data_IF_456278654961
#
_entry.id   IF_456278654961
#
_cell.length_a   1.000
_cell.length_b   1.000
_cell.length_c   1.000
_cell.angle_alpha   90.00
_cell.angle_beta   90.00
_cell.angle_gamma   90.00
#
_symmetry.space_group_name_H-M   'P 1'
#
loop_
_entity.id
_entity.type
_entity.pdbx_description
1 polymer ?
#
# COMPACT_ATOMS: atom_id res chain seq x y z
N UNK A 1 -4.53 22.23 -3.61
CA UNK A 1 -2.80 22.20 -3.97
C UNK A 1 -2.28 23.57 -3.74
N UNK A 2 -0.88 23.98 -2.93
CA UNK A 2 -0.37 25.42 -2.93
C UNK A 2 0.17 25.80 -4.44
N UNK A 3 0.61 26.76 -4.07
CA UNK A 3 1.18 27.57 -5.73
C UNK A 3 2.42 27.37 -5.97
N UNK A 4 2.95 27.24 -5.13
CA UNK A 4 4.47 27.00 -5.22
C UNK A 4 4.44 25.17 -5.40
N UNK A 5 3.42 24.51 -5.35
CA UNK A 5 3.52 23.24 -5.90
C UNK A 5 3.34 22.84 -7.32
N UNK A 6 1.92 23.77 -7.67
CA UNK A 6 1.78 24.03 -9.72
C UNK A 6 2.69 24.83 -10.09
N UNK A 7 3.87 25.53 -9.80
CA UNK A 7 5.17 25.85 -10.78
C UNK A 7 6.27 25.02 -10.82
N UNK A 8 5.84 24.18 -9.72
CA UNK A 8 7.11 22.45 -9.56
C UNK A 8 6.70 21.68 -10.61
N UNK A 9 5.39 21.20 -10.38
CA UNK A 9 4.35 20.41 -11.43
C UNK A 9 4.93 20.54 -13.11
N UNK A 10 4.71 22.06 -13.14
CA UNK A 10 4.25 22.63 -14.42
C UNK A 10 6.13 22.97 -14.86
N UNK A 11 6.79 23.20 -13.89
CA UNK A 11 8.55 23.16 -14.84
C UNK A 11 8.79 22.03 -15.12
N UNK A 12 8.96 20.56 -14.93
CA UNK A 12 8.89 18.88 -14.96
C UNK A 12 7.88 19.43 -16.37
N UNK A 13 6.69 19.11 -15.95
CA UNK A 13 5.82 18.80 -17.32
C UNK A 13 6.42 19.87 -18.83
N UNK A 14 6.97 20.46 -18.42
CA UNK A 14 7.38 21.84 -19.67
C UNK A 14 8.63 21.19 -19.99
N UNK A 15 10.07 20.53 -19.12
CA UNK A 15 10.65 19.79 -19.58
C UNK A 15 10.61 18.59 -19.76
N UNK A 16 9.44 17.63 -19.47
CA UNK A 16 8.94 16.34 -20.39
C UNK A 16 8.57 16.88 -21.78
N UNK A 17 8.12 17.52 -22.20
CA UNK A 17 7.54 18.06 -23.41
C UNK A 17 8.21 18.61 -24.01
N UNK A 18 9.85 18.65 -23.95
CA UNK A 18 11.36 18.79 -24.69
C UNK A 18 11.56 20.35 -24.59
N UNK A 19 10.63 21.69 -23.84
CA UNK A 19 11.12 22.59 -23.53
C UNK A 19 12.41 22.90 -23.28
N UNK A 20 13.38 23.93 -24.13
CA UNK A 20 15.05 24.39 -23.42
C UNK A 20 14.27 24.79 -21.63
N UNK A 21 15.53 24.49 -20.68
CA UNK A 21 15.84 24.92 -19.79
C UNK A 21 15.54 26.21 -19.43
N UNK A 22 16.01 27.31 -20.74
CA UNK A 22 15.98 28.27 -20.39
C UNK A 22 14.62 29.33 -20.34
N UNK A 23 14.08 28.75 -21.53
CA UNK A 23 12.55 29.07 -22.06
C UNK A 23 11.70 28.41 -20.53
N UNK A 24 11.80 27.49 -20.06
CA UNK A 24 11.21 26.96 -18.47
C UNK A 24 11.26 27.94 -17.77
N UNK A 25 12.57 28.51 -17.23
CA UNK A 25 13.75 29.55 -16.43
C UNK A 25 12.77 30.79 -16.75
N UNK A 26 12.43 30.99 -17.58
CA UNK A 26 11.66 32.19 -18.31
C UNK A 26 10.00 32.45 -17.40
N UNK A 27 9.88 31.33 -18.13
CA UNK A 27 8.74 30.91 -17.75
C UNK A 27 7.70 30.87 -16.30
N UNK A 28 8.66 30.23 -15.43
CA UNK A 28 7.84 29.26 -14.52
C UNK A 28 9.36 30.17 -13.44
N UNK A 29 10.48 30.60 -13.64
CA UNK A 29 11.09 31.46 -12.53
C UNK A 29 11.78 30.85 -12.12
N UNK A 30 11.95 29.10 -12.06
CA UNK A 30 12.32 28.26 -11.83
C UNK A 30 13.88 27.76 -12.44
N UNK A 31 14.82 28.30 -11.49
CA UNK A 31 16.52 27.97 -11.62
C UNK A 31 16.61 26.69 -12.45
N UNK A 32 18.19 26.18 -13.06
CA UNK A 32 18.38 24.87 -13.64
C UNK A 32 18.44 24.25 -12.61
N UNK A 33 19.21 24.42 -11.64
CA UNK A 33 19.68 23.43 -10.59
C UNK A 33 18.30 22.91 -9.54
N UNK A 34 17.51 24.03 -9.81
CA UNK A 34 16.10 23.32 -8.96
C UNK A 34 15.47 22.27 -10.29
N UNK A 35 15.30 22.60 -11.05
CA UNK A 35 14.76 21.67 -12.09
C UNK A 35 15.25 20.40 -11.80
N UNK A 36 16.47 19.82 -12.08
CA UNK A 36 17.18 18.92 -12.36
C UNK A 36 17.15 18.33 -10.46
N UNK A 37 17.20 19.37 -9.67
CA UNK A 37 17.59 18.76 -8.10
C UNK A 37 15.43 17.76 -8.46
N UNK A 38 14.72 18.34 -8.88
CA UNK A 38 13.53 17.79 -8.51
C UNK A 38 13.28 16.93 -9.21
N UNK A 39 13.75 16.57 -10.43
CA UNK A 39 13.66 15.52 -11.66
C UNK A 39 14.93 14.36 -10.49
N UNK A 40 15.54 14.69 -10.36
CA UNK A 40 16.36 13.66 -9.60
C UNK A 40 15.33 12.94 -8.26
N UNK A 41 14.51 14.01 -7.63
CA UNK A 41 13.90 13.37 -6.40
C UNK A 41 12.54 12.99 -7.03
N UNK A 42 12.39 13.09 -7.71
CA UNK A 42 11.12 12.58 -9.15
C UNK A 42 11.30 11.36 -9.49
N UNK A 43 12.27 10.62 -9.79
CA UNK A 43 12.80 9.70 -10.30
C UNK A 43 13.29 8.50 -9.17
N UNK A 44 13.82 8.92 -7.91
CA UNK A 44 13.93 8.21 -6.82
C UNK A 44 13.02 7.25 -6.32
N UNK A 45 13.47 6.16 -6.06
CA UNK A 45 12.49 4.73 -5.70
C UNK A 45 11.11 5.13 -4.21
N UNK A 46 10.37 5.13 -4.78
CA UNK A 46 9.72 5.54 -3.26
C UNK A 46 9.19 4.40 -2.14
N UNK A 47 9.36 4.17 -1.21
CA UNK A 47 9.34 2.49 -0.29
C UNK A 47 7.79 2.01 -0.47
N UNK A 48 6.76 2.72 -1.45
CA UNK A 48 6.01 1.57 -1.58
C UNK A 48 6.00 0.88 -3.29
N UNK A 49 7.16 1.05 -3.73
CA UNK A 49 8.35 0.13 -4.71
C UNK A 49 7.41 1.26 -6.53
N UNK A 50 7.17 2.33 -6.35
CA UNK A 50 7.12 2.95 -7.10
C UNK A 50 7.93 4.43 -7.53
N UNK A 51 7.88 5.02 -8.26
CA UNK A 51 9.03 5.98 -7.94
C UNK A 51 8.37 7.38 -7.49
N UNK A 52 8.71 8.19 -6.71
CA UNK A 52 8.55 9.79 -6.06
C UNK A 52 7.28 10.39 -7.06
N UNK A 53 7.46 10.48 -8.05
CA UNK A 53 7.28 11.27 -9.22
C UNK A 53 7.00 12.68 -8.78
N UNK A 54 6.01 13.68 -8.52
CA UNK A 54 5.32 14.18 -8.68
C UNK A 54 4.93 14.17 -6.68
N UNK A 55 5.33 13.23 -5.83
CA UNK A 55 5.02 14.12 -4.78
C UNK A 55 6.48 14.30 -4.10
N UNK A 56 7.57 14.20 -4.37
CA UNK A 56 8.70 14.33 -4.21
C UNK A 56 9.17 16.26 -4.17
N UNK A 57 7.25 16.87 -4.78
CA UNK A 57 7.93 18.40 -5.42
C UNK A 57 6.97 19.24 -4.05
N UNK A 58 6.18 18.07 -2.96
CA UNK A 58 5.63 18.88 -2.23
C UNK A 58 6.54 19.45 -0.99
N UNK A 59 6.19 20.52 -0.18
CA UNK A 59 6.74 21.19 0.84
C UNK A 59 7.25 20.15 1.84
N UNK A 60 8.04 20.17 2.47
CA UNK A 60 8.57 18.94 3.88
C UNK A 60 9.20 17.20 2.92
N UNK A 61 8.33 17.21 1.81
CA UNK A 61 8.50 15.59 1.38
C UNK A 61 10.19 15.48 1.65
N UNK A 62 10.29 14.94 2.21
CA UNK A 62 11.93 13.83 2.78
C UNK A 62 11.79 13.03 1.35
N UNK A 63 12.96 12.80 0.80
CA UNK A 63 13.32 11.54 -0.69
C UNK A 63 14.36 11.29 -0.02
N UNK A 64 15.31 11.51 0.49
CA UNK A 64 16.27 10.96 0.91
C UNK A 64 16.00 11.15 2.80
N UNK A 65 16.38 10.20 3.41
CA UNK A 65 16.62 10.06 5.30
C UNK A 65 17.68 11.01 5.66
N UNK A 66 17.66 11.44 6.85
CA UNK A 66 18.80 12.32 7.11
C UNK A 66 20.11 11.18 7.88
N UNK A 67 21.04 11.17 7.23
CA UNK A 67 21.85 10.02 7.46
C UNK A 67 23.21 11.20 8.37
N UNK A 68 23.18 11.04 9.96
CA UNK A 68 24.27 11.71 10.26
C UNK A 68 25.44 11.01 10.49
N UNK A 69 26.29 11.73 10.21
CA UNK A 69 28.23 11.67 9.47
C UNK A 69 28.76 12.02 10.78
N UNK A 70 28.24 13.06 11.86
CA UNK A 70 29.41 13.52 12.76
C UNK A 70 28.84 12.88 14.38
N UNK A 71 30.26 12.55 15.00
CA UNK A 71 29.88 11.73 16.16
C UNK A 71 28.74 11.92 16.91
N UNK A 72 28.13 10.88 17.62
CA UNK A 72 27.43 11.34 18.54
C UNK A 72 27.84 12.07 20.44
N UNK A 73 29.14 11.71 20.60
CA UNK A 73 29.56 12.58 21.75
C UNK A 73 30.51 13.37 20.71
N UNK A 74 29.98 14.15 21.38
CA UNK A 74 30.98 15.93 20.81
C UNK A 74 30.65 16.84 22.19
N UNK A 75 31.08 17.81 22.41
CA UNK A 75 30.74 18.90 23.62
C UNK A 75 29.43 19.22 23.21
N UNK A 76 28.27 19.00 24.18
CA UNK A 76 26.60 19.69 24.07
C UNK A 76 27.33 21.31 23.64
N UNK A 77 26.36 21.75 22.77
CA UNK A 77 25.89 22.81 22.60
C UNK A 77 25.37 23.52 24.21
N UNK A 78 25.40 24.59 24.53
CA UNK A 78 24.34 25.09 25.98
C UNK A 78 23.30 24.64 25.87
N UNK A 79 22.52 25.12 24.61
CA UNK A 79 21.36 25.23 24.30
C UNK A 79 20.76 23.26 24.23
N UNK A 80 21.42 22.53 24.01
CA UNK A 80 20.93 21.32 23.47
C UNK A 80 20.72 20.90 22.15
N UNK A 81 20.89 21.71 21.48
CA UNK A 81 21.12 21.89 19.83
C UNK A 81 22.08 20.80 18.94
N UNK A 82 21.85 20.31 17.72
CA UNK A 82 23.02 19.60 17.03
C UNK A 82 23.19 17.98 17.12
N UNK A 83 21.93 17.48 17.74
CA UNK A 83 21.63 15.71 18.36
C UNK A 83 21.09 14.96 17.18
N UNK A 84 20.76 16.04 16.18
CA UNK A 84 19.80 15.43 15.13
C UNK A 84 20.28 14.36 14.86
N UNK A 85 19.39 13.32 14.22
CA UNK A 85 20.28 11.91 13.81
C UNK A 85 21.01 10.87 14.65
N UNK A 86 21.39 11.38 16.11
CA UNK A 86 22.19 11.05 17.36
C UNK A 86 21.65 9.63 17.56
N UNK A 87 20.31 9.31 17.82
CA UNK A 87 19.89 7.81 17.81
C UNK A 87 19.52 6.98 16.80
N UNK A 88 19.56 7.32 15.69
CA UNK A 88 19.57 6.36 14.06
C UNK A 88 21.11 5.98 14.71
N UNK A 89 22.11 6.58 14.34
CA UNK A 89 23.98 6.47 14.37
C UNK A 89 24.17 5.62 15.33
N UNK A 90 23.53 5.70 16.94
CA UNK A 90 23.63 5.19 17.43
C UNK A 90 23.31 3.73 17.63
N UNK A 91 22.24 3.84 17.04
CA UNK A 91 21.67 2.22 16.85
C UNK A 91 22.32 1.46 16.02
N UNK A 92 22.79 2.06 14.84
CA UNK A 92 23.91 1.38 13.45
C UNK A 92 25.02 1.12 14.48
N UNK A 93 25.43 2.10 15.14
CA UNK A 93 26.67 1.43 15.90
C UNK A 93 26.53 0.25 17.11
N UNK A 94 25.56 0.21 17.18
CA UNK A 94 25.03 -0.69 18.72
C UNK A 94 23.91 -1.85 17.46
N UNK A 95 24.23 -2.95 16.64
CA UNK A 95 23.21 -3.38 16.71
C UNK A 95 22.33 -4.48 16.88
N UNK A 96 23.12 -4.82 17.67
CA UNK A 96 22.54 -6.17 18.79
C UNK A 96 21.51 -5.61 20.23
N UNK A 97 21.69 -4.07 19.73
CA UNK A 97 20.71 -3.12 20.67
C UNK A 97 19.69 -2.82 19.63
N UNK A 98 19.51 -2.71 18.51
CA UNK A 98 18.71 -2.39 17.47
C UNK A 98 17.49 -3.72 17.00
N UNK A 99 18.51 -5.02 16.79
CA UNK A 99 17.46 -5.92 17.37
C UNK A 99 16.94 -6.39 18.61
N UNK A 100 17.25 -5.78 19.41
CA UNK A 100 16.97 -6.05 21.30
C UNK A 100 15.66 -5.76 20.48
N UNK A 101 15.45 -4.32 20.07
CA UNK A 101 14.43 -3.29 20.48
C UNK A 101 13.27 -3.59 19.61
N UNK A 102 13.62 -4.31 17.80
CA UNK A 102 12.53 -4.80 17.58
C UNK A 102 12.41 -5.74 17.84
N UNK A 103 12.72 -7.03 18.50
CA UNK A 103 12.20 -8.09 19.25
C UNK A 103 11.16 -8.00 20.48
N UNK A 104 11.37 -6.75 20.96
CA UNK A 104 10.64 -5.88 21.90
C UNK A 104 9.31 -5.51 21.44
N UNK A 105 9.53 -5.22 20.16
CA UNK A 105 8.16 -4.91 19.35
C UNK A 105 7.26 -5.76 18.94
N UNK A 106 8.04 -6.89 18.69
CA UNK A 106 7.46 -8.02 17.93
C UNK A 106 6.58 -9.14 19.34
N UNK A 107 7.30 -8.86 20.15
CA UNK A 107 7.22 -9.40 21.80
C UNK A 107 5.19 -8.54 22.35
N UNK A 108 5.03 -7.28 21.49
CA UNK A 108 3.79 -6.62 22.11
C UNK A 108 4.23 -5.57 23.35
N UNK A 109 5.83 -5.77 23.67
CA UNK A 109 6.25 -4.89 25.21
C UNK A 109 5.93 -3.34 25.28
N UNK A 110 5.42 -3.31 23.83
CA UNK A 110 4.92 -1.52 23.25
C UNK A 110 4.29 -1.70 22.54
N UNK A 111 2.92 -0.61 22.82
CA UNK A 111 1.81 -0.75 22.04
C UNK A 111 0.99 0.98 21.26
N UNK A 112 1.04 1.39 20.28
CA UNK A 112 0.73 2.26 19.93
C UNK A 112 -0.83 2.31 19.85
N UNK A 113 -1.25 3.26 20.37
CA UNK A 113 -2.67 3.04 20.81
C UNK A 113 -2.95 4.58 20.60
N UNK A 114 -4.12 4.53 19.62
CA UNK A 114 -5.28 6.12 19.48
C UNK A 114 -5.41 6.80 20.29
N UNK A 115 -5.55 7.77 20.62
CA UNK A 115 -6.62 8.64 21.22
C UNK A 115 -7.19 9.40 21.55
N UNK A 116 -7.20 10.15 20.30
CA UNK A 116 -8.53 10.88 19.80
C UNK A 116 -8.55 10.90 18.06
N UNK A 117 -9.96 10.97 17.60
CA UNK A 117 -10.33 11.49 16.15
C UNK A 117 -10.56 12.87 15.78
N UNK A 118 -9.95 14.15 16.64
CA UNK A 118 -10.83 15.35 16.32
C UNK A 118 -9.93 16.24 15.38
N UNK A 119 -10.01 15.45 14.11
CA UNK A 119 -8.95 15.93 12.93
C UNK A 119 -7.86 15.86 12.37
N UNK A 120 -6.75 15.63 14.04
CA UNK A 120 -5.36 15.16 13.76
C UNK A 120 -5.32 13.89 14.08
N UNK A 121 -4.59 12.75 13.87
CA UNK A 121 -4.67 11.17 14.27
C UNK A 121 -3.20 12.08 15.83
N UNK A 122 -4.03 11.28 17.12
CA UNK A 122 -3.04 11.72 18.13
C UNK A 122 -3.09 10.00 18.52
N UNK A 123 -1.57 10.24 18.64
CA UNK A 123 -0.99 8.59 19.07
C UNK A 123 -0.14 8.58 20.99
N UNK A 124 -0.55 7.44 21.24
CA UNK A 124 0.10 7.54 22.85
C UNK A 124 0.93 6.65 22.68
N UNK A 125 2.02 5.82 23.33
CA UNK A 125 2.94 4.41 23.09
C UNK A 125 2.51 3.77 24.78
N UNK A 126 2.13 2.73 25.19
CA UNK A 126 2.04 2.29 26.07
C UNK A 126 3.00 1.10 25.83
N UNK A 127 3.66 1.13 27.42
CA UNK A 127 4.60 0.39 27.64
C UNK A 127 5.79 0.75 27.65
N UNK A 128 6.41 2.43 26.86
CA UNK A 128 7.23 2.98 26.71
C UNK A 128 8.31 3.57 28.12
N UNK A 129 7.86 3.81 29.00
CA UNK A 129 8.36 4.12 30.53
C UNK A 129 9.18 2.84 30.88
N UNK A 130 8.56 1.56 30.66
CA UNK A 130 9.13 0.03 31.39
C UNK A 130 10.19 0.21 30.31
N UNK A 131 10.08 -0.24 28.86
CA UNK A 131 10.84 -0.34 27.86
C UNK A 131 12.38 0.88 27.78
N UNK A 132 11.71 1.58 28.12
CA UNK A 132 13.09 2.73 28.46
C UNK A 132 14.17 2.42 29.68
N UNK A 133 13.57 2.11 30.84
CA UNK A 133 14.35 1.36 31.81
C UNK A 133 14.68 0.04 31.16
N UNK A 134 14.54 -0.40 30.73
CA UNK A 134 15.33 -1.80 30.12
C UNK A 134 16.11 -1.66 29.23
N UNK A 135 16.08 -0.36 27.88
CA UNK A 135 17.00 0.08 27.15
C UNK A 135 18.17 0.71 27.92
N UNK A 136 17.82 1.36 28.78
CA UNK A 136 19.45 2.07 30.06
C UNK A 136 19.95 0.96 30.28
N UNK A 137 19.27 -0.02 30.88
CA UNK A 137 19.56 -1.04 31.46
C UNK A 137 20.81 -1.66 30.13
N UNK A 138 20.37 -2.26 29.09
CA UNK A 138 21.26 -2.74 27.82
C UNK A 138 22.04 -1.78 27.89
N UNK A 139 22.00 -0.35 27.63
CA UNK A 139 23.11 0.86 27.12
C UNK A 139 24.22 0.45 28.07
N UNK A 140 23.80 0.19 29.82
CA UNK A 140 25.15 -0.05 31.20
C UNK A 140 25.25 -1.41 31.04
N UNK A 141 24.99 -2.43 30.18
CA UNK A 141 25.23 -3.76 30.12
C UNK A 141 26.57 -3.61 28.69
N UNK A 142 26.15 -2.92 27.70
CA UNK A 142 27.01 -2.31 26.64
C UNK A 142 28.24 -1.44 27.35
N UNK A 143 28.62 -1.27 28.58
CA UNK A 143 29.50 -0.20 28.83
C UNK A 143 29.69 1.49 28.99
N UNK A 144 28.40 1.79 28.34
CA UNK A 144 27.79 2.90 28.14
C UNK A 144 28.13 3.70 29.46
N UNK A 145 28.57 4.45 29.63
CA UNK A 145 29.10 5.93 30.85
C UNK A 145 27.66 6.99 30.76
N UNK A 146 28.10 7.50 31.88
CA UNK A 146 27.28 9.21 32.03
C UNK A 146 27.77 10.08 30.68
N UNK A 147 29.13 9.91 30.08
CA UNK A 147 29.68 11.06 28.69
C UNK A 147 28.98 10.31 27.47
N UNK A 148 28.52 8.85 27.71
CA UNK A 148 28.17 8.43 25.83
C UNK A 148 26.44 8.98 26.20
N UNK A 149 26.17 8.63 24.79
CA UNK A 149 24.65 8.80 24.58
C UNK A 149 24.58 7.49 25.02
N UNK A 150 23.37 7.42 25.55
CA UNK A 150 21.92 8.25 25.77
C UNK A 150 21.79 8.61 27.31
N UNK A 151 23.09 8.75 28.13
CA UNK A 151 23.15 9.56 29.32
C UNK A 151 23.72 10.75 29.43
N UNK A 152 24.27 11.31 28.55
CA UNK A 152 24.57 12.32 28.15
C UNK A 152 23.28 13.37 27.24
N UNK A 153 22.04 13.21 27.61
CA UNK A 153 21.40 13.38 27.59
C UNK A 153 19.80 14.03 28.87
N UNK A 154 19.75 14.89 29.09
CA UNK A 154 18.51 15.01 30.08
C UNK A 154 17.79 14.05 30.23
N UNK A 155 16.90 13.85 29.07
CA UNK A 155 15.71 12.42 29.25
C UNK A 155 16.68 11.03 29.15
N UNK A 156 17.67 10.66 28.62
CA UNK A 156 18.48 9.15 28.05
C UNK A 156 17.68 8.78 27.08
N UNK A 157 17.63 9.91 26.44
CA UNK A 157 17.00 9.78 24.95
C UNK A 157 15.46 8.94 24.73
N UNK A 158 14.98 9.34 25.72
CA UNK A 158 13.38 8.73 26.05
C UNK A 158 12.18 9.37 24.49
N UNK A 159 12.81 10.55 24.61
CA UNK A 159 12.01 11.45 23.22
C UNK A 159 12.16 10.54 21.77
N UNK A 160 13.37 10.14 21.29
CA UNK A 160 14.39 9.94 20.54
C UNK A 160 13.70 8.78 20.38
N UNK A 161 13.79 7.43 21.80
CA UNK A 161 13.12 5.96 21.65
C UNK A 161 11.85 6.47 21.14
N UNK A 162 11.49 7.04 21.74
CA UNK A 162 9.90 7.46 21.39
C UNK A 162 9.36 7.60 20.21
N UNK A 163 10.21 8.36 19.44
CA UNK A 163 9.88 8.80 17.82
C UNK A 163 10.38 7.72 17.33
N UNK A 164 11.23 6.67 17.19
CA UNK A 164 11.89 5.46 16.41
C UNK A 164 10.92 4.49 16.32
N UNK A 165 9.84 4.35 17.82
CA UNK A 165 9.10 3.11 18.27
C UNK A 165 8.24 3.80 17.67
N UNK A 166 7.73 4.95 17.56
CA UNK A 166 6.54 5.46 16.46
C UNK A 166 6.43 5.09 14.98
N UNK A 167 8.16 5.55 14.43
CA UNK A 167 8.25 5.29 13.30
C UNK A 167 8.31 3.45 12.87
N UNK A 168 8.76 2.85 13.81
CA UNK A 168 8.50 1.35 13.76
C UNK A 168 7.15 0.27 13.36
N UNK A 169 6.70 1.03 14.44
CA UNK A 169 4.98 0.84 14.38
C UNK A 169 4.60 1.30 13.41
N UNK A 170 4.22 2.25 12.75
CA UNK A 170 4.15 2.81 11.85
C UNK A 170 4.54 2.64 10.59
N UNK A 171 5.36 1.67 10.07
CA UNK A 171 6.46 1.41 9.19
C UNK A 171 5.38 0.32 7.99
N UNK A 172 4.84 -0.48 8.82
CA UNK A 172 3.73 -1.15 7.95
C UNK A 172 2.62 -1.22 8.43
N UNK A 173 1.36 -1.32 8.09
CA UNK A 173 -0.05 -1.45 8.28
C UNK A 173 -0.35 -3.04 9.01
N UNK A 174 0.51 -3.82 8.89
CA UNK A 174 0.69 -5.36 9.71
C UNK A 174 1.50 -4.91 10.98
N UNK A 175 2.41 -4.04 11.36
CA UNK A 175 3.30 -4.20 12.67
C UNK A 175 1.76 -2.84 13.19
N UNK A 176 1.56 -1.68 12.76
CA UNK A 176 0.83 -1.00 12.99
C UNK A 176 -0.30 -1.69 13.80
N UNK A 177 -1.36 -2.56 13.34
CA UNK A 177 -2.39 -3.23 13.50
C UNK A 177 -2.39 -4.17 14.65
N UNK A 178 -1.30 -4.84 14.62
CA UNK A 178 -0.78 -5.93 15.89
C UNK A 178 -0.46 -4.72 17.16
N UNK A 179 0.17 -3.71 16.71
CA UNK A 179 0.81 -3.03 18.11
C UNK A 179 -0.65 -2.23 18.52
N UNK A 180 -1.68 -1.90 17.45
CA UNK A 180 -3.31 -1.72 18.14
C UNK A 180 -3.59 -3.05 18.77
N UNK A 181 -3.34 -3.75 19.01
CA UNK A 181 -4.50 -5.05 19.23
C UNK A 181 -4.90 -6.22 18.74
N UNK A 182 -5.07 -5.94 17.18
CA UNK A 182 -5.30 -7.07 16.33
C UNK A 182 -4.32 -8.01 16.23
N UNK A 183 -5.22 -9.32 16.26
CA UNK A 183 -5.34 -10.80 17.04
C UNK A 183 -5.56 -11.42 15.61
N UNK A 184 -6.01 -11.49 14.43
CA UNK A 184 -6.28 -11.71 13.66
C UNK A 184 -6.40 -10.43 12.66
N UNK A 185 -5.49 -10.83 11.18
CA UNK A 185 -5.78 -9.88 10.45
C UNK A 185 -6.00 -10.29 9.35
N UNK A 186 -7.45 -10.27 8.17
CA UNK A 186 -7.37 -11.01 7.14
C UNK A 186 -6.86 -9.63 5.73
N UNK A 187 -6.83 -10.80 4.79
CA UNK A 187 -6.46 -9.97 3.69
C UNK A 187 -5.06 -8.54 3.80
N UNK A 188 -4.22 -8.62 4.67
CA UNK A 188 -2.90 -8.10 4.86
C UNK A 188 -2.34 -8.69 3.26
N UNK A 189 -1.52 -7.70 2.58
CA UNK A 189 -0.39 -7.86 1.62
C UNK A 189 0.52 -8.47 2.65
N UNK A 190 1.08 -9.99 1.73
CA UNK A 190 2.35 -10.45 2.07
C UNK A 190 3.24 -10.02 1.70
N UNK A 191 3.32 -9.52 2.55
CA UNK A 191 4.91 -8.79 1.99
C UNK A 191 6.07 -9.75 1.85
N UNK A 192 6.08 -10.59 2.34
CA UNK A 192 7.55 -11.50 2.13
C UNK A 192 8.22 -11.55 0.65
N UNK A 193 8.96 -10.48 0.34
CA UNK A 193 10.36 -10.63 -0.58
C UNK A 193 10.62 -11.42 -1.66
N UNK A 194 9.93 -11.86 -2.22
CA UNK A 194 9.62 -12.10 -3.68
C UNK A 194 8.74 -11.12 -4.34
N UNK A 195 9.08 -10.09 -5.28
CA UNK A 195 8.73 -9.42 -6.09
C UNK A 195 7.38 -9.30 -6.46
N UNK A 196 6.50 -8.84 -5.99
CA UNK A 196 5.21 -7.84 -6.46
C UNK A 196 5.42 -6.43 -7.00
N UNK A 197 5.83 -6.95 -8.08
CA UNK A 197 6.49 -5.97 -9.50
C UNK A 197 4.94 -5.62 -9.24
N UNK A 198 4.42 -4.24 -9.78
CA UNK A 198 3.58 -3.70 -10.29
C UNK A 198 3.29 -4.83 -11.55
N UNK A 199 2.01 -4.91 -11.97
CA UNK A 199 1.56 -5.12 -13.15
C UNK A 199 1.57 -3.95 -14.45
N UNK A 200 2.82 -3.60 -15.27
CA UNK A 200 3.15 -2.83 -15.56
C UNK A 200 2.75 -3.02 -17.42
N UNK A 201 2.09 -3.99 -17.71
CA UNK A 201 1.35 -3.91 -19.09
C UNK A 201 -0.08 -4.78 -19.16
N UNK A 202 -0.75 -4.43 -19.81
CA UNK A 202 -2.31 -5.57 -19.53
C UNK A 202 -1.70 -6.47 -20.32
N UNK A 203 -2.53 -7.52 -19.42
CA UNK A 203 -2.38 -9.06 -19.40
C UNK A 203 -1.35 -10.06 -18.43
N UNK A 204 -0.62 -8.65 -17.76
CA UNK A 204 0.43 -9.22 -17.11
C UNK A 204 0.14 -10.07 -16.15
N UNK A 205 -0.64 -9.48 -15.46
CA UNK A 205 -1.00 -9.83 -14.18
C UNK A 205 -2.86 -9.73 -13.59
N UNK A 206 -3.23 -10.66 -13.64
CA UNK A 206 -4.69 -10.76 -13.13
C UNK A 206 -5.13 -11.23 -11.75
N UNK A 207 -6.54 -10.53 -11.41
CA UNK A 207 -7.01 -10.69 -9.95
C UNK A 207 -8.21 -11.74 -10.70
N UNK A 208 -8.47 -12.49 -9.71
CA UNK A 208 -9.84 -13.22 -9.38
C UNK A 208 -10.49 -12.85 -8.45
N UNK A 209 -11.69 -12.42 -8.63
CA UNK A 209 -12.61 -12.26 -7.22
C UNK A 209 -13.96 -12.67 -7.24
N UNK A 210 -14.30 -13.10 -5.93
CA UNK A 210 -15.79 -13.39 -5.83
C UNK A 210 -16.60 -12.64 -4.57
N UNK A 211 -17.56 -11.93 -5.51
CA UNK A 211 -18.64 -11.34 -4.48
C UNK A 211 -20.25 -12.01 -4.62
N UNK A 212 -20.36 -11.85 -3.16
CA UNK A 212 -21.61 -12.68 -3.21
C UNK A 212 -22.75 -10.82 -3.05
N UNK A 213 -23.45 -11.24 -4.14
CA UNK A 213 -24.47 -10.87 -4.75
C UNK A 213 -25.71 -9.93 -3.35
N UNK A 214 -26.16 -9.51 -2.92
CA UNK A 214 -26.88 -9.06 -1.79
C UNK A 214 -28.50 -9.04 -2.63
N UNK A 215 -28.89 -10.18 -3.16
CA UNK A 215 -30.00 -10.41 -3.77
C UNK A 215 -30.74 -11.41 -3.36
N UNK A 216 -32.53 -11.16 -3.11
CA UNK A 216 -33.27 -12.55 -3.01
C UNK A 216 -33.92 -12.66 -4.67
N UNK A 217 -33.78 -14.56 -4.86
CA UNK A 217 -34.09 -14.14 -6.46
C UNK A 217 -34.97 -15.65 -5.81
N UNK A 218 -35.74 -16.42 -6.54
CA UNK A 218 -36.77 -17.53 -6.66
C UNK A 218 -37.25 -17.77 -8.38
N UNK A 219 -36.42 -19.34 -8.41
CA UNK A 219 -36.85 -19.88 -9.92
C UNK A 219 -38.50 -20.05 -9.70
N UNK A 220 -39.29 -20.13 -10.35
CA UNK A 220 -40.64 -20.20 -11.16
C UNK A 220 -40.63 -21.41 -12.01
N UNK A 221 -41.03 -22.32 -11.46
CA UNK A 221 -40.67 -23.87 -12.58
C UNK A 221 -42.31 -23.82 -12.44
N UNK A 222 -42.77 -24.20 -14.26
CA UNK A 222 -44.33 -24.91 -14.42
C UNK A 222 -43.65 -26.37 -14.63
N UNK A 223 -45.04 -27.27 -13.88
CA UNK A 223 -44.68 -28.77 -13.86
C UNK A 223 -45.38 -29.22 -15.61
N UNK A 224 -45.72 -30.25 -15.62
CA UNK A 224 -46.36 -30.26 -16.88
C UNK A 224 -47.96 -30.51 -16.67
N UNK A 225 -48.40 -30.08 -15.71
CA UNK A 225 -49.96 -30.23 -15.33
C UNK A 225 -50.10 -28.22 -15.02
N UNK A 226 -49.22 -27.70 -15.30
CA UNK A 226 -49.49 -26.02 -15.31
C UNK A 226 -49.12 -25.37 -13.84
N UNK A 227 -48.70 -26.52 -12.56
CA UNK A 227 -48.70 -25.76 -11.62
C UNK A 227 -47.46 -25.14 -11.37
N UNK A 228 -47.29 -23.81 -10.61
CA UNK A 228 -45.95 -22.97 -10.52
C UNK A 228 -45.65 -23.59 -8.99
N UNK A 229 -44.10 -24.33 -9.15
CA UNK A 229 -43.14 -24.29 -8.32
C UNK A 229 -41.95 -23.30 -8.44
N UNK A 230 -42.48 -22.45 -6.84
CA UNK A 230 -40.92 -21.57 -6.70
C UNK A 230 -39.97 -22.05 -5.65
N UNK A 231 -38.72 -21.85 -5.98
CA UNK A 231 -37.61 -22.49 -5.49
C UNK A 231 -36.46 -21.18 -5.22
N UNK A 232 -36.57 -21.07 -3.44
CA UNK A 232 -35.86 -19.75 -3.15
C UNK A 232 -34.49 -20.03 -3.89
N UNK A 233 -33.90 -19.45 -4.37
CA UNK A 233 -31.91 -19.59 -4.73
C UNK A 233 -31.45 -18.62 -3.37
N UNK A 234 -30.41 -19.58 -2.34
CA UNK A 234 -30.06 -19.05 -1.27
C UNK A 234 -29.17 -17.72 -1.65
N UNK A 235 -27.90 -17.74 -2.73
CA UNK A 235 -27.29 -16.88 -2.92
C UNK A 235 -26.66 -17.04 -4.76
N UNK A 236 -26.08 -15.93 -4.33
CA UNK A 236 -25.75 -15.41 -6.21
C UNK A 236 -24.59 -14.92 -5.90
N UNK A 237 -23.09 -15.64 -6.60
CA UNK A 237 -22.02 -15.06 -6.52
C UNK A 237 -21.76 -14.75 -8.45
N UNK A 238 -20.80 -13.50 -8.11
CA UNK A 238 -20.56 -12.95 -9.14
C UNK A 238 -18.84 -12.97 -9.21
N UNK A 239 -18.42 -14.21 -10.14
CA UNK A 239 -16.84 -14.59 -10.14
C UNK A 239 -16.95 -13.79 -11.36
N UNK A 240 -15.38 -13.10 -11.12
CA UNK A 240 -15.41 -11.93 -12.23
C UNK A 240 -13.26 -12.08 -12.33
N UNK A 241 -12.94 -12.39 -13.54
CA UNK A 241 -11.37 -12.26 -13.60
C UNK A 241 -11.07 -10.68 -14.07
N UNK A 242 -9.98 -9.94 -13.74
CA UNK A 242 -10.21 -8.50 -13.53
C UNK A 242 -8.32 -8.40 -13.85
N UNK A 243 -7.72 -7.57 -15.51
CA UNK A 243 -6.97 -7.20 -15.15
C UNK A 243 -6.30 -5.95 -14.36
N UNK A 244 -5.17 -6.60 -13.61
CA UNK A 244 -4.52 -5.59 -12.58
C UNK A 244 -3.80 -4.56 -13.24
N UNK A 245 -3.52 -4.39 -14.75
CA UNK A 245 -2.96 -2.82 -15.02
C UNK A 245 -3.92 -1.51 -15.64
N UNK A 246 -4.95 -2.56 -16.50
CA UNK A 246 -5.84 -1.60 -16.99
C UNK A 246 -7.10 -1.93 -16.33
N UNK A 247 -7.73 -2.54 -15.03
CA UNK A 247 -8.67 -2.98 -14.51
C UNK A 247 -10.00 -3.48 -15.69
N UNK A 248 -9.50 -3.38 -16.64
CA UNK A 248 -10.68 -4.23 -17.77
C UNK A 248 -11.10 -5.42 -17.14
N UNK A 249 -12.73 -6.14 -17.03
CA UNK A 249 -12.86 -7.16 -16.70
C UNK A 249 -12.92 -8.03 -18.36
N UNK A 250 -12.45 -9.16 -17.44
CA UNK A 250 -11.74 -9.67 -18.59
C UNK A 250 -12.48 -11.21 -19.31
N UNK A 251 -13.23 -11.28 -17.67
CA UNK A 251 -14.57 -12.18 -17.72
C UNK A 251 -15.62 -12.50 -16.38
N UNK A 252 -16.62 -12.88 -16.72
CA UNK A 252 -17.53 -13.53 -15.34
C UNK A 252 -18.24 -14.66 -15.64
N UNK A 253 -18.49 -15.19 -14.17
CA UNK A 253 -19.41 -16.07 -14.29
C UNK A 253 -20.66 -15.65 -12.90
N UNK A 254 -21.42 -16.18 -12.94
CA UNK A 254 -22.32 -16.13 -12.04
C UNK A 254 -22.72 -17.75 -11.49
N UNK A 255 -22.81 -17.63 -10.22
CA UNK A 255 -22.72 -18.84 -9.45
C UNK A 255 -24.21 -19.11 -8.90
N UNK A 256 -25.16 -19.74 -9.22
CA UNK A 256 -26.46 -19.79 -8.34
C UNK A 256 -26.42 -21.04 -6.96
N UNK A 257 -25.42 -20.49 -6.43
CA UNK A 257 -25.64 -21.96 -5.00
C UNK A 257 -25.14 -21.05 -3.92
N UNK A 258 -24.56 -22.18 -2.68
CA UNK A 258 -24.29 -21.27 -1.34
C UNK A 258 -22.98 -20.97 -1.20
N UNK A 259 -22.01 -21.80 -1.90
CA UNK A 259 -20.78 -20.84 -2.13
C UNK A 259 -20.40 -21.77 -3.82
N UNK A 260 -19.67 -20.57 -4.32
CA UNK A 260 -19.15 -21.17 -5.31
C UNK A 260 -17.92 -22.54 -5.46
N UNK A 261 -17.85 -23.17 -6.79
CA UNK A 261 -16.99 -24.31 -6.28
C UNK A 261 -15.78 -24.11 -7.51
N UNK A 262 -14.83 -25.26 -7.54
CA UNK A 262 -14.11 -25.05 -9.01
C UNK A 262 -14.25 -25.27 -10.14
N UNK A 263 -15.54 -25.50 -10.15
CA UNK A 263 -16.03 -25.74 -11.56
C UNK A 263 -16.67 -24.16 -12.16
N UNK A 264 -16.79 -22.92 -11.25
CA UNK A 264 -17.74 -22.18 -11.38
C UNK A 264 -16.35 -20.75 -11.57
N UNK A 265 -15.22 -21.25 -11.10
CA UNK A 265 -13.51 -20.88 -11.17
C UNK A 265 -13.75 -21.41 -12.47
N UNK A 266 -13.26 -22.63 -13.08
CA UNK A 266 -13.03 -22.97 -14.25
C UNK A 266 -13.74 -22.21 -15.63
N UNK A 267 -15.07 -21.96 -15.28
CA UNK A 267 -15.89 -21.12 -15.98
C UNK A 267 -15.72 -19.95 -15.60
N UNK A 268 -15.36 -19.36 -15.43
CA UNK A 268 -14.94 -17.59 -14.95
C UNK A 268 -13.91 -17.57 -16.21
N UNK A 269 -12.87 -19.04 -15.43
CA UNK A 269 -11.36 -18.73 -16.44
C UNK A 269 -11.96 -19.03 -18.00
N UNK A 270 -12.52 -19.76 -18.60
CA UNK A 270 -13.18 -20.09 -19.95
C UNK A 270 -13.68 -19.01 -20.24
N UNK A 271 -14.74 -18.25 -19.49
CA UNK A 271 -15.21 -16.87 -20.59
C UNK A 271 -14.47 -15.80 -20.54
N UNK A 272 -12.86 -15.74 -19.62
CA UNK A 272 -11.87 -14.59 -19.63
C UNK A 272 -11.04 -14.56 -20.83
N UNK A 273 -11.10 -15.61 -21.24
CA UNK A 273 -10.21 -16.47 -22.45
C UNK A 273 -10.87 -16.55 -23.78
N UNK A 274 -12.15 -16.68 -24.01
CA UNK A 274 -13.41 -17.08 -24.93
C UNK A 274 -13.27 -15.33 -25.86
N UNK A 275 -13.66 -15.48 -26.48
CA UNK A 275 -14.11 -13.97 -27.90
C UNK A 275 -15.71 -13.91 -26.97
N UNK A 276 -15.77 -12.36 -26.28
CA UNK A 276 -16.50 -12.05 -26.30
C UNK A 276 -18.04 -11.92 -26.83
N UNK A 277 -19.24 -12.39 -27.30
CA UNK A 277 -20.10 -11.99 -28.28
C UNK A 277 -20.65 -11.12 -27.31
N UNK A 278 -21.56 -10.19 -28.15
CA UNK A 278 -22.72 -9.62 -27.98
C UNK A 278 -23.66 -10.24 -27.60
N UNK A 279 -24.40 -9.71 -26.36
CA UNK A 279 -25.97 -10.24 -26.21
C UNK A 279 -27.09 -9.56 -26.88
N UNK A 280 -27.92 -10.04 -26.77
CA UNK A 280 -29.39 -9.43 -27.03
C UNK A 280 -29.88 -9.52 -25.68
N UNK A 281 -30.69 -8.29 -25.12
CA UNK A 281 -31.18 -7.95 -24.32
C UNK A 281 -32.55 -7.76 -24.60
N UNK A 282 -33.72 -8.26 -23.22
CA UNK A 282 -34.82 -8.31 -23.68
C UNK A 282 -35.73 -7.51 -23.00
N UNK A 283 -34.97 -6.50 -22.14
CA UNK A 283 -35.60 -5.30 -21.21
C UNK A 283 -35.31 -4.05 -21.74
N UNK A 284 -36.29 -3.69 -22.48
CA UNK A 284 -36.73 -2.10 -23.17
C UNK A 284 -35.55 -1.19 -22.89
N UNK A 285 -35.16 -0.80 -23.70
CA UNK A 285 -34.16 0.62 -23.17
C UNK A 285 -32.78 -0.04 -22.84
N UNK A 286 -32.69 -1.14 -22.78
CA UNK A 286 -31.29 -1.90 -22.01
C UNK A 286 -30.29 -2.38 -23.57
N UNK A 287 -29.41 -1.60 -23.84
CA UNK A 287 -28.49 -1.77 -24.77
C UNK A 287 -26.98 -1.35 -24.36
N UNK A 288 -26.19 -1.92 -25.02
CA UNK A 288 -24.45 -1.63 -25.09
C UNK A 288 -24.43 -0.13 -25.74
N UNK A 289 -23.91 0.47 -24.73
CA UNK A 289 -23.00 2.10 -25.08
C UNK A 289 -21.97 2.02 -25.90
N UNK A 290 -21.65 2.93 -26.48
CA UNK A 290 -20.60 3.43 -27.06
C UNK A 290 -19.06 3.07 -26.60
N UNK A 291 -18.78 2.95 -25.59
CA UNK A 291 -17.56 2.72 -24.39
C UNK A 291 -17.80 0.79 -23.65
N UNK A 292 -18.91 0.56 -23.89
CA UNK A 292 -18.97 -0.55 -23.33
C UNK A 292 -18.42 -1.99 -24.14
N UNK A 293 -18.47 -3.01 -23.23
CA UNK A 293 -18.14 -4.36 -23.51
C UNK A 293 -16.54 -5.05 -23.18
N UNK A 294 -16.61 -5.81 -23.70
CA UNK A 294 -15.32 -6.72 -23.15
C UNK A 294 -14.17 -6.61 -24.06
N UNK A 295 -12.75 -6.37 -23.11
CA UNK A 295 -11.76 -6.27 -24.16
C UNK A 295 -11.90 -7.26 -25.57
N UNK A 296 -11.97 -8.82 -25.65
CA UNK A 296 -11.97 -9.13 -26.35
C UNK A 296 -13.20 -9.27 -27.36
N UNK A 297 -14.07 -8.40 -27.19
CA UNK A 297 -15.37 -8.02 -27.88
C UNK A 297 -14.85 -6.93 -28.66
N UNK A 298 -14.37 -5.85 -28.23
CA UNK A 298 -13.78 -4.84 -28.59
C UNK A 298 -12.28 -4.94 -29.95
N UNK A 299 -11.46 -5.65 -29.80
CA UNK A 299 -9.99 -6.10 -29.98
C UNK A 299 -9.89 -7.65 -30.10
N UNK A 300 -11.09 -8.14 -31.59
CA UNK A 300 -10.94 -9.48 -31.50
C UNK A 300 -9.74 -10.00 -31.37
N UNK A 301 -8.45 -9.36 -31.40
CA UNK A 301 -7.14 -10.42 -31.13
C UNK A 301 -6.65 -10.21 -30.05
N UNK A 302 -7.46 -9.77 -28.83
CA UNK A 302 -7.86 -9.96 -28.20
C UNK A 302 -8.07 -11.36 -27.21
N UNK A 303 -8.97 -12.62 -28.19
CA UNK A 303 -9.53 -13.87 -27.59
C UNK A 303 -8.37 -14.50 -27.60
N UNK A 304 -8.55 -15.22 -26.96
CA UNK A 304 -8.05 -16.72 -26.12
C UNK A 304 -6.42 -15.96 -25.63
N UNK A 305 -6.64 -14.83 -25.48
CA UNK A 305 -4.91 -14.20 -24.60
C UNK A 305 -4.90 -14.18 -23.31
N UNK A 306 -3.55 -14.96 -23.17
CA UNK A 306 -3.37 -15.60 -21.84
C UNK A 306 -2.77 -14.13 -21.04
N UNK A 307 -2.74 -14.88 -19.73
CA UNK A 307 -1.88 -13.98 -18.60
C UNK A 307 -0.61 -14.76 -18.12
N UNK A 308 0.38 -14.00 -17.64
CA UNK A 308 1.26 -14.07 -17.28
C UNK A 308 1.27 -14.69 -15.93
N UNK A 309 0.54 -13.98 -14.64
CA UNK A 309 -0.07 -14.88 -13.80
C UNK A 309 -1.24 -14.13 -13.37
N UNK A 310 -1.83 -14.87 -12.29
CA UNK A 310 -3.26 -14.97 -11.42
C UNK A 310 -2.99 -14.97 -10.23
N UNK A 311 -3.76 -13.75 -9.52
CA UNK A 311 -3.71 -13.95 -8.23
C UNK A 311 -5.33 -14.19 -7.88
N UNK A 312 -5.15 -15.41 -6.51
CA UNK A 312 -6.69 -16.22 -6.45
C UNK A 312 -6.99 -15.21 -4.81
N UNK A 313 -8.04 -15.33 -4.31
CA UNK A 313 -8.27 -14.63 -3.13
C UNK A 313 -8.56 -16.06 -2.34
N UNK A 314 -7.95 -15.97 -1.04
CA UNK A 314 -7.98 -17.08 -0.18
C UNK A 314 -9.16 -17.86 0.36
N UNK A 315 -10.57 -17.06 -0.32
CA UNK A 315 -12.20 -17.38 -0.15
C UNK A 315 -12.48 -18.92 -1.03
N UNK A 316 -11.70 -20.24 -0.10
CA UNK A 316 -12.26 -21.43 -0.30
C UNK A 316 -13.02 -21.66 -1.47
N UNK A 317 -11.61 -21.57 -2.79
CA UNK A 317 -11.85 -22.52 -3.68
C UNK A 317 -11.43 -23.39 -3.65
N UNK A 318 -11.78 -24.82 -2.65
CA UNK A 318 -11.00 -26.03 -2.77
C UNK A 318 -10.65 -26.31 -4.26
N UNK A 319 -9.80 -26.41 -4.36
CA UNK A 319 -9.06 -27.22 -5.43
C UNK A 319 -9.09 -28.44 -4.62
#
# INVERSE_FOLDING_TARGET
MREVTKVRVQAIERYASGESVKEIEKATGVDRRQLYRWLERGLALHPDGRIFGFRALLRYVRVNEYVRISPVNGRPSEDGRGKAGAFALFLESYPALAGWLLLKIKQCRVLLKQVHTNGRLHTRLVGLHALHGEFLWQCRSLGLTAVDYPFNTEGGAIRSLSARLKDELSRSFRTAARAAGATHLKGLPHYDKAESRPAMRPYQVVEFDGHRLDIRLKVVVRDALGFEHEFEIERVWLLAIIDVCTRAVLGFHLAICREYSRYDVIKTIESALEPHRLRDFTIPGLAYGPHDGFPSQRLPELAYTTWEWMKLDNAKANV
#
